data_IF_900622243023
#
_entry.id   IF_900622243023
#
_cell.length_a   1.000
_cell.length_b   1.000
_cell.length_c   1.000
_cell.angle_alpha   90.00
_cell.angle_beta   90.00
_cell.angle_gamma   90.00
#
_symmetry.space_group_name_H-M   'P 1'
#
loop_
_entity.id
_entity.type
_entity.pdbx_description
1 polymer ?
#
# COMPACT_ATOMS: atom_id res chain seq x y z
N UNK A 1 4.33 -11.07 0.89
CA UNK A 1 2.76 -11.50 0.81
C UNK A 1 3.05 -11.79 2.48
N UNK A 2 2.35 -10.88 3.43
CA UNK A 2 2.11 -11.58 4.75
C UNK A 2 1.07 -12.55 4.75
N UNK A 3 0.53 -13.25 3.99
CA UNK A 3 -0.78 -14.41 4.16
C UNK A 3 -0.94 -14.75 2.77
N UNK A 4 -1.09 -15.83 2.22
CA UNK A 4 -1.70 -16.33 0.88
C UNK A 4 -2.86 -15.25 0.02
N UNK A 5 -2.54 -14.43 -0.80
CA UNK A 5 -3.43 -13.95 -1.41
C UNK A 5 -3.43 -14.37 -2.91
N UNK A 6 -3.99 -13.12 -3.18
CA UNK A 6 -4.04 -13.13 -5.27
C UNK A 6 -4.03 -11.40 -5.11
N UNK A 7 -3.43 -11.44 -5.96
CA UNK A 7 -2.87 -9.69 -6.68
C UNK A 7 -4.04 -9.44 -7.68
N UNK A 8 -4.71 -9.04 -7.18
CA UNK A 8 -5.68 -8.42 -7.77
C UNK A 8 -5.48 -7.14 -8.53
N UNK A 9 -4.92 -6.61 -8.57
CA UNK A 9 -4.21 -5.50 -9.37
C UNK A 9 -2.57 -4.94 -9.26
N UNK A 10 -2.28 -4.40 -10.29
CA UNK A 10 -0.84 -3.95 -10.20
C UNK A 10 -0.95 -2.28 -10.97
N UNK A 11 -0.56 -1.28 -10.16
CA UNK A 11 -0.14 -0.06 -10.67
C UNK A 11 1.26 0.42 -10.80
N UNK A 12 1.47 1.20 -11.49
CA UNK A 12 2.89 1.63 -11.75
C UNK A 12 2.76 3.19 -12.14
N UNK A 13 3.89 3.91 -11.42
CA UNK A 13 3.77 5.39 -12.02
C UNK A 13 5.38 5.69 -12.31
N UNK A 14 5.62 6.78 -13.03
CA UNK A 14 7.05 7.27 -13.26
C UNK A 14 6.87 9.10 -12.91
N UNK A 15 7.47 9.38 -11.67
CA UNK A 15 7.65 10.89 -11.69
C UNK A 15 8.25 11.64 -12.91
N UNK A 16 7.92 12.53 -12.86
CA UNK A 16 8.75 13.62 -13.97
C UNK A 16 10.17 13.19 -14.32
N UNK A 17 11.16 13.05 -13.35
CA UNK A 17 12.09 12.34 -13.38
C UNK A 17 12.42 10.78 -13.85
N UNK A 18 11.50 10.61 -14.07
CA UNK A 18 11.58 9.38 -15.02
C UNK A 18 11.57 7.95 -13.86
N UNK A 19 11.24 8.45 -12.60
CA UNK A 19 11.57 7.11 -11.24
C UNK A 19 10.56 6.59 -10.90
N UNK A 20 10.50 4.66 -11.69
CA UNK A 20 10.06 3.92 -11.27
C UNK A 20 9.69 3.74 -10.25
N UNK A 21 7.83 3.62 -10.00
CA UNK A 21 7.31 3.15 -8.78
C UNK A 21 6.33 2.34 -8.87
N UNK A 22 6.00 0.92 -8.36
CA UNK A 22 5.20 0.23 -8.74
C UNK A 22 4.25 0.01 -7.40
N UNK A 23 2.99 -0.59 -7.49
CA UNK A 23 2.38 -1.13 -5.94
C UNK A 23 1.36 -1.91 -6.35
N UNK A 24 0.76 -2.96 -5.77
CA UNK A 24 -0.28 -3.84 -5.51
C UNK A 24 -1.29 -3.57 -4.73
N UNK A 25 -2.32 -3.68 -5.08
CA UNK A 25 -3.64 -4.40 -4.05
C UNK A 25 -3.67 -6.20 -4.44
N UNK A 26 -3.37 -6.77 -2.89
CA UNK A 26 -3.42 -8.32 -3.01
C UNK A 26 -4.61 -8.71 -2.29
N UNK A 27 -5.26 -9.50 -2.14
CA UNK A 27 -6.62 -10.00 -2.01
C UNK A 27 -6.48 -10.96 -1.11
N UNK A 28 -7.16 -11.41 0.52
CA UNK A 28 -6.98 -13.54 0.95
C UNK A 28 -8.28 -13.46 0.44
N UNK A 29 -8.16 -14.83 1.05
CA UNK A 29 -9.66 -15.84 0.47
C UNK A 29 -10.60 -15.19 1.43
N UNK A 30 -9.95 -15.08 2.68
CA UNK A 30 -11.59 -14.24 3.64
C UNK A 30 -11.42 -12.91 3.75
N UNK A 31 -11.11 -11.72 2.39
CA UNK A 31 -11.86 -10.82 2.07
C UNK A 31 -10.80 -9.45 2.66
N UNK A 32 -9.39 -10.00 2.95
CA UNK A 32 -8.91 -8.83 3.35
C UNK A 32 -7.47 -8.01 2.60
N UNK A 33 -7.68 -6.92 1.96
CA UNK A 33 -6.56 -6.90 1.20
C UNK A 33 -5.66 -5.86 2.06
N UNK A 34 -4.17 -6.02 1.36
CA UNK A 34 -3.53 -5.02 1.57
C UNK A 34 -3.00 -4.04 0.28
N UNK A 35 -3.04 -2.98 0.66
CA UNK A 35 -2.55 -2.20 -0.27
C UNK A 35 -0.96 -1.66 -0.41
N UNK A 36 -0.10 -1.68 -1.16
CA UNK A 36 1.04 -1.30 -1.15
C UNK A 36 1.77 -0.91 -2.16
N UNK A 37 2.51 0.85 -2.13
CA UNK A 37 2.49 1.87 -2.97
C UNK A 37 3.53 1.83 -2.58
N UNK A 38 4.53 2.92 -3.51
CA UNK A 38 6.09 3.32 -3.39
C UNK A 38 7.15 2.65 -3.63
N UNK A 39 6.79 1.34 -4.13
CA UNK A 39 7.69 0.57 -3.99
C UNK A 39 8.22 0.51 -5.42
N UNK A 40 9.42 0.53 -5.20
CA UNK A 40 10.65 0.45 -7.14
C UNK A 40 11.95 -0.64 -7.31
N UNK A 41 11.57 -1.43 -6.48
CA UNK A 41 12.79 -2.82 -6.99
C UNK A 41 11.95 -4.09 -6.30
N UNK A 42 10.85 -4.46 -7.55
CA UNK A 42 10.45 -5.69 -7.35
C UNK A 42 11.05 -7.23 -6.90
N UNK A 43 10.35 -7.56 -6.25
CA UNK A 43 10.88 -9.55 -5.71
C UNK A 43 10.69 -9.85 -6.72
N UNK A 44 11.04 -11.53 -7.17
CA UNK A 44 10.81 -11.88 -8.50
C UNK A 44 9.72 -12.64 -8.75
N UNK A 45 8.57 -12.50 -8.40
CA UNK A 45 7.55 -13.34 -8.70
C UNK A 45 6.76 -11.58 -9.00
N UNK A 46 6.94 -10.82 -8.95
CA UNK A 46 5.94 -9.39 -9.13
C UNK A 46 6.71 -9.03 -9.81
N UNK A 47 7.84 -9.09 -10.33
CA UNK A 47 8.78 -8.54 -11.95
C UNK A 47 8.23 -9.34 -13.01
N UNK A 48 8.18 -10.24 -12.95
CA UNK A 48 7.48 -11.40 -14.07
C UNK A 48 6.19 -10.71 -14.00
N UNK A 49 5.43 -10.73 -13.25
CA UNK A 49 4.31 -9.90 -13.62
C UNK A 49 4.22 -8.66 -14.21
N UNK A 50 4.59 -7.58 -13.41
CA UNK A 50 5.39 -6.51 -14.25
C UNK A 50 5.61 -6.69 -15.76
N UNK A 51 6.44 -6.80 -15.94
CA UNK A 51 6.50 -7.54 -17.56
C UNK A 51 5.83 -8.05 -18.22
N UNK A 52 4.98 -9.13 -17.72
CA UNK A 52 3.89 -9.46 -18.30
C UNK A 52 3.15 -8.33 -18.89
N UNK A 53 2.62 -7.47 -17.82
CA UNK A 53 1.69 -6.22 -17.89
C UNK A 53 1.97 -5.15 -18.61
N UNK A 54 3.74 -5.22 -19.24
CA UNK A 54 4.18 -4.11 -19.67
C UNK A 54 4.51 -2.81 -18.31
N UNK A 55 4.68 -3.35 -17.22
CA UNK A 55 4.17 -2.07 -15.99
C UNK A 55 5.84 -1.12 -16.05
N UNK A 56 6.61 -2.39 -16.50
CA UNK A 56 8.14 -2.03 -16.65
C UNK A 56 8.63 -0.40 -17.62
N UNK A 57 7.73 -0.21 -18.96
CA UNK A 57 7.23 0.76 -19.78
C UNK A 57 7.91 2.20 -19.73
N UNK A 58 8.91 2.65 -19.76
CA UNK A 58 9.13 4.39 -18.94
C UNK A 58 7.94 4.94 -19.36
N UNK A 59 7.29 5.83 -18.75
CA UNK A 59 6.43 6.96 -19.14
C UNK A 59 4.77 6.03 -19.29
N UNK A 60 4.80 5.78 -19.18
CA UNK A 60 3.27 5.35 -19.22
C UNK A 60 2.64 4.41 -17.68
N UNK A 61 2.01 5.66 -16.90
CA UNK A 61 1.44 5.33 -16.02
C UNK A 61 0.49 4.36 -16.30
N UNK A 62 0.17 3.02 -15.69
CA UNK A 62 -0.72 2.21 -15.56
C UNK A 62 -1.35 1.30 -14.26
N UNK A 63 -2.71 1.07 -14.27
CA UNK A 63 -3.02 0.58 -13.48
C UNK A 63 -3.87 -1.13 -13.92
N UNK A 64 -3.11 -2.09 -14.09
CA UNK A 64 -4.04 -3.40 -14.53
C UNK A 64 -4.13 -4.52 -13.57
N UNK A 65 -5.96 -4.18 -13.76
CA UNK A 65 -5.88 -5.67 -13.28
C UNK A 65 -5.43 -7.41 -13.71
N UNK A 66 -5.41 -7.95 -12.45
CA UNK A 66 -4.52 -9.32 -12.58
C UNK A 66 -5.42 -10.01 -12.12
N UNK A 67 -4.96 -11.67 -12.04
CA UNK A 67 -5.41 -12.55 -11.34
C UNK A 67 -4.60 -13.46 -11.06
N UNK A 68 -3.32 -13.32 -10.36
CA UNK A 68 -1.87 -14.04 -9.74
C UNK A 68 -1.93 -14.27 -8.43
N UNK A 69 -2.03 -15.46 -7.77
CA UNK A 69 -1.83 -16.32 -6.96
C UNK A 69 -0.67 -16.34 -6.63
N UNK A 70 -0.49 -15.67 -5.15
CA UNK A 70 1.08 -15.53 -4.71
C UNK A 70 0.47 -16.25 -2.88
N UNK A 71 1.79 -17.47 -2.60
CA UNK A 71 1.86 -17.90 -1.61
C UNK A 71 2.36 -16.81 -0.45
N UNK A 72 1.79 -16.82 1.16
CA UNK A 72 2.02 -16.30 1.91
C UNK A 72 4.12 -16.53 1.75
N UNK A 73 4.45 -15.44 2.19
CA UNK A 73 7.09 -15.49 1.98
C UNK A 73 6.91 -14.72 1.09
N UNK A 74 6.16 -14.68 -0.32
CA UNK A 74 6.08 -14.14 -1.45
C UNK A 74 7.12 -12.51 -1.37
N UNK A 75 8.18 -12.47 -1.74
CA UNK A 75 8.76 -11.33 -1.89
C UNK A 75 7.92 -10.01 -2.89
N UNK A 76 7.33 -9.14 -2.39
CA UNK A 76 6.79 -8.26 -2.93
C UNK A 76 7.64 -7.21 -4.01
N UNK A 77 8.85 -6.25 -3.00
CA UNK A 77 9.21 -5.83 -3.57
C UNK A 77 10.97 -5.80 -2.10
N UNK A 78 12.27 -5.75 -3.04
CA UNK A 78 13.00 -5.66 -2.31
C UNK A 78 13.56 -4.62 -2.37
N UNK A 79 13.47 -2.99 -2.50
CA UNK A 79 13.26 -1.97 -2.07
C UNK A 79 12.09 -1.14 -2.40
N UNK A 80 11.72 0.00 -1.36
CA UNK A 80 10.32 0.47 -1.19
C UNK A 80 11.41 2.13 -0.85
N UNK A 81 10.21 3.02 -1.26
CA UNK A 81 10.45 4.14 -1.12
C UNK A 81 10.62 4.69 -2.63
N UNK A 82 11.27 6.56 -2.49
CA UNK A 82 12.07 7.07 -4.03
C UNK A 82 13.42 6.70 -3.48
N UNK A 83 14.18 5.95 -4.52
CA UNK A 83 15.84 5.99 -4.58
C UNK A 83 16.34 6.77 -4.27
N UNK A 84 17.45 6.94 -2.95
CA UNK A 84 18.29 8.45 -2.86
C UNK A 84 18.86 9.15 -4.44
N UNK A 85 18.94 10.21 -4.45
CA UNK A 85 20.21 10.73 -5.65
C UNK A 85 19.33 11.48 -6.42
N UNK A 86 17.77 11.48 -6.23
CA UNK A 86 17.17 12.40 -7.38
C UNK A 86 16.58 13.59 -6.53
N UNK A 87 16.20 14.55 -7.80
CA UNK A 87 16.04 16.11 -6.66
C UNK A 87 14.70 16.09 -5.77
N UNK A 88 13.67 14.98 -6.14
CA UNK A 88 12.62 14.37 -5.20
C UNK A 88 12.71 13.64 -4.15
N UNK A 89 14.11 13.08 -4.52
CA UNK A 89 14.56 11.84 -3.49
C UNK A 89 14.49 12.15 -2.13
N UNK A 90 13.79 12.56 -1.42
CA UNK A 90 14.15 12.64 0.18
C UNK A 90 14.01 11.00 0.91
N UNK A 91 13.99 9.91 0.40
CA UNK A 91 13.79 8.70 1.11
C UNK A 91 12.59 8.15 1.02
N UNK A 92 11.64 9.22 0.61
CA UNK A 92 10.30 9.27 1.39
C UNK A 92 9.53 7.65 1.41
N UNK A 93 8.37 7.36 2.58
CA UNK A 93 8.62 5.71 2.65
C UNK A 93 7.33 5.43 1.61
N UNK A 94 7.07 4.23 1.91
CA UNK A 94 5.57 3.47 1.41
C UNK A 94 4.33 4.07 1.61
N UNK A 95 3.24 3.16 0.84
CA UNK A 95 1.70 3.28 1.41
C UNK A 95 1.58 1.97 1.86
N UNK A 96 0.78 1.85 2.96
CA UNK A 96 0.17 0.67 3.25
C UNK A 96 -1.02 1.23 3.72
N UNK A 97 -1.66 0.72 3.40
CA UNK A 97 -3.69 0.25 3.58
C UNK A 97 -3.68 -1.15 4.10
N UNK A 98 -4.56 -1.39 4.60
CA UNK A 98 -5.67 -2.29 4.85
C UNK A 98 -6.49 -1.79 5.56
N UNK A 99 -7.61 -3.25 4.18
CA UNK A 99 -8.61 -3.10 3.79
C UNK A 99 -9.88 -4.64 4.49
N UNK A 100 -11.05 -4.19 4.81
CA UNK A 100 -11.75 -5.65 5.13
C UNK A 100 -12.85 -4.81 4.11
N UNK A 101 -12.71 -5.88 3.13
CA UNK A 101 -13.50 -6.29 1.88
C UNK A 101 -15.22 -6.34 2.14
N UNK A 102 -15.24 -7.46 3.52
CA UNK A 102 -16.47 -7.73 3.81
C UNK A 102 -17.35 -6.47 4.63
N UNK A 103 -16.46 -5.37 5.21
CA UNK A 103 -17.39 -4.65 5.93
C UNK A 103 -17.12 -2.73 6.02
N UNK A 104 -17.92 -1.92 5.81
CA UNK A 104 -17.55 -1.16 5.56
C UNK A 104 -16.47 -0.28 6.74
N UNK A 105 -15.83 0.48 6.49
CA UNK A 105 -15.32 1.44 7.47
C UNK A 105 -16.14 2.45 8.59
N UNK A 106 -15.90 1.93 9.67
CA UNK A 106 -16.69 2.11 11.06
C UNK A 106 -16.33 3.79 11.16
N UNK A 107 -15.34 3.86 10.97
CA UNK A 107 -14.82 5.70 10.94
C UNK A 107 -14.13 6.31 9.97
N UNK A 108 -15.07 6.85 9.13
CA UNK A 108 -14.55 7.37 7.77
C UNK A 108 -14.37 8.65 8.69
N UNK A 109 -13.35 9.62 7.55
CA UNK A 109 -13.51 11.12 8.07
C UNK A 109 -14.67 12.08 7.61
N UNK A 110 -14.75 13.11 7.98
CA UNK A 110 -15.99 13.93 7.58
C UNK A 110 -15.83 13.86 6.40
N UNK A 111 -14.99 14.02 5.29
CA UNK A 111 -14.70 14.42 4.22
C UNK A 111 -15.10 13.05 3.30
N UNK A 112 -15.12 11.99 4.08
CA UNK A 112 -15.55 10.39 3.32
C UNK A 112 -17.25 9.72 3.79
N UNK A 113 -17.44 10.94 4.72
CA UNK A 113 -18.83 10.56 5.70
C UNK A 113 -19.86 10.20 4.96
N UNK A 114 -20.20 11.29 4.07
CA UNK A 114 -21.40 11.13 2.77
C UNK A 114 -21.49 10.41 1.80
N UNK A 115 -19.92 9.70 1.37
CA UNK A 115 -20.13 8.79 0.48
C UNK A 115 -18.66 7.64 0.66
N UNK A 116 -19.38 6.44 1.75
CA UNK A 116 -19.24 5.40 2.26
C UNK A 116 -18.85 4.41 1.16
N UNK A 117 -19.53 4.71 -0.26
CA UNK A 117 -19.74 3.92 -1.44
C UNK A 117 -18.04 4.27 -2.75
N UNK A 118 -17.08 4.85 -1.99
CA UNK A 118 -15.64 5.41 -2.38
C UNK A 118 -14.78 4.61 -2.30
N UNK A 119 -14.44 3.17 -2.85
CA UNK A 119 -13.85 2.01 -2.76
C UNK A 119 -12.75 1.74 -1.45
N UNK A 120 -11.88 2.50 -1.42
CA UNK A 120 -10.80 2.64 -0.77
C UNK A 120 -11.09 3.47 0.61
N UNK A 121 -11.88 4.22 0.66
CA UNK A 121 -12.07 4.78 1.75
C UNK A 121 -13.00 4.07 3.17
N UNK A 122 -14.40 3.26 2.08
CA UNK A 122 -15.24 3.01 2.09
C UNK A 122 -15.09 1.31 2.89
N UNK A 123 -13.74 0.54 3.01
CA UNK A 123 -13.31 -0.85 3.39
C UNK A 123 -11.86 -0.30 4.01
N UNK A 124 -11.33 0.84 4.28
CA UNK A 124 -10.26 1.15 4.71
C UNK A 124 -10.43 0.66 6.36
N UNK A 125 -9.57 0.02 7.30
CA UNK A 125 -9.11 -0.32 8.34
C UNK A 125 -8.54 0.86 9.36
N UNK A 126 -8.69 1.15 10.16
CA UNK A 126 -7.84 2.43 10.92
C UNK A 126 -7.05 1.52 12.10
N UNK A 127 -6.23 0.94 11.04
CA UNK A 127 -5.16 -0.44 12.06
C UNK A 127 -4.07 0.65 12.54
N UNK A 128 -3.53 1.58 12.67
CA UNK A 128 -3.26 2.20 13.42
C UNK A 128 -3.62 2.40 14.78
N UNK A 129 -4.74 2.77 14.43
CA UNK A 129 -5.40 3.43 15.96
C UNK A 129 -6.19 1.87 16.88
N UNK A 130 -6.11 0.98 15.57
CA UNK A 130 -6.85 -0.42 16.36
C UNK A 130 -5.82 -0.85 17.37
N UNK A 131 -6.68 -1.29 18.35
CA UNK A 131 -6.27 -1.91 19.74
C UNK A 131 -5.33 -3.22 19.37
N UNK A 132 -4.15 -3.43 18.67
CA UNK A 132 -3.44 -4.67 17.78
C UNK A 132 -2.31 -4.24 17.73
N UNK A 133 -1.91 -3.21 18.21
CA UNK A 133 -0.67 -2.73 18.92
C UNK A 133 -0.07 -3.13 20.15
N UNK A 134 0.80 -3.92 20.72
CA UNK A 134 1.88 -3.35 21.39
C UNK A 134 2.02 -2.37 22.31
N UNK A 135 1.97 -2.19 23.36
CA UNK A 135 3.00 -1.00 23.65
C UNK A 135 4.40 -0.58 23.16
N UNK A 136 5.32 -1.90 23.08
CA UNK A 136 6.65 -2.08 22.38
C UNK A 136 6.39 -1.73 20.97
N UNK A 137 5.21 -2.38 20.48
CA UNK A 137 5.23 -1.88 18.85
C UNK A 137 4.91 -0.54 18.69
N UNK A 138 4.28 0.38 19.50
CA UNK A 138 3.31 1.64 19.26
C UNK A 138 4.87 2.43 19.79
N UNK A 139 5.94 2.15 20.61
CA UNK A 139 7.22 3.15 20.55
C UNK A 139 8.36 2.33 19.83
N UNK A 140 8.00 1.48 19.08
CA UNK A 140 9.05 1.00 17.86
C UNK A 140 8.93 2.23 16.84
N UNK A 141 7.13 2.15 16.36
CA UNK A 141 6.58 3.00 15.17
C UNK A 141 7.11 4.30 15.93
N UNK A 142 6.87 4.46 16.58
CA UNK A 142 6.83 6.25 17.29
C UNK A 142 8.62 6.58 16.64
N UNK A 143 9.28 6.09 16.49
CA UNK A 143 11.03 5.46 16.00
C UNK A 143 11.50 6.16 14.92
N UNK A 144 10.12 5.76 13.88
CA UNK A 144 10.45 5.90 12.20
C UNK A 144 10.33 7.61 11.78
N UNK A 145 11.96 7.67 11.70
CA UNK A 145 11.60 9.06 11.46
C UNK A 145 10.66 10.12 10.43
N UNK A 146 10.44 9.01 9.29
CA UNK A 146 9.49 9.41 8.13
C UNK A 146 7.97 9.65 8.50
N UNK A 147 7.67 9.48 10.12
CA UNK A 147 6.34 9.34 10.58
C UNK A 147 6.36 10.48 11.30
N UNK A 148 7.43 11.48 11.11
CA UNK A 148 7.37 13.09 12.53
C UNK A 148 6.58 12.39 13.41
N UNK A 149 6.23 11.55 14.24
CA UNK A 149 5.42 11.42 15.19
C UNK A 149 4.23 10.39 14.78
N UNK A 150 3.17 9.59 15.88
CA UNK A 150 2.37 8.61 15.63
C UNK A 150 1.03 9.28 14.64
N UNK A 151 1.31 8.86 13.29
CA UNK A 151 0.19 9.67 12.58
C UNK A 151 -1.46 8.82 12.50
N UNK A 152 -2.07 9.47 12.19
CA UNK A 152 -3.77 8.49 11.91
C UNK A 152 -3.55 7.83 10.79
N UNK A 153 -4.21 6.59 10.60
CA UNK A 153 -4.37 5.90 9.49
C UNK A 153 -5.09 6.74 8.25
N UNK A 154 -4.28 6.97 7.06
CA UNK A 154 -5.68 7.45 5.78
C UNK A 154 -6.82 6.62 6.30
N UNK A 155 -8.02 7.37 5.70
CA UNK A 155 -9.00 7.47 6.01
C UNK A 155 -10.04 6.83 7.32
N UNK A 156 -9.16 7.53 8.45
CA UNK A 156 -9.88 7.25 9.69
C UNK A 156 -9.86 8.52 10.36
N UNK A 157 -11.08 8.96 11.24
CA UNK A 157 -10.97 9.89 11.65
C UNK A 157 -10.02 10.52 12.64
N UNK A 158 -9.57 11.89 12.43
CA UNK A 158 -8.49 12.14 13.02
C UNK A 158 -9.04 12.67 14.25
N UNK A 159 -8.61 11.33 15.33
CA UNK A 159 -8.30 11.76 16.80
C UNK A 159 -7.89 13.06 17.42
N UNK A 160 -8.57 14.04 17.06
CA UNK A 160 -8.59 15.40 17.65
C UNK A 160 -8.96 15.49 19.09
#
# INVERSE_FOLDING_TARGET
>A
MPFDATIINIFTNFTEEGVFQFGVNAVSDCGIMIRVGHLYEPGPDVKELLEFVGGLDKGTNNEVYVNAKMPKGTIIALNVGQPFGTAQGTGAGMDFGLLDLRSLNKNPPISFSGDRTLYYPGFSVCWLEAPWFSNEDLQTLAKIPALGGIRTSDYCKNSG
#
